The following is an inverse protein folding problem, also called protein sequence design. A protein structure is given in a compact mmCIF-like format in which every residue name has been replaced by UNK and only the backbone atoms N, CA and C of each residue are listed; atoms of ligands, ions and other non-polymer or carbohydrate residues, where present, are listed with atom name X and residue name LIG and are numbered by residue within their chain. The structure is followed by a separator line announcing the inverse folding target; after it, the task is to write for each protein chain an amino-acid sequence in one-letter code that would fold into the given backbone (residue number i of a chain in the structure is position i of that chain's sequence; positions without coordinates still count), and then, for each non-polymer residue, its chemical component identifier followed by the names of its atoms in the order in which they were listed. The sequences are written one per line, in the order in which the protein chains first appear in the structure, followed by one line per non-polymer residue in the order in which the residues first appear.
data_IF_715009180598
#
_entry.id   IF_715009180598
#
_cell.length_a   1.000
_cell.length_b   1.000
_cell.length_c   1.000
_cell.angle_alpha   90.00
_cell.angle_beta   90.00
_cell.angle_gamma   90.00
#
_symmetry.space_group_name_H-M   'P 1'
#
loop_
_entity.id
_entity.type
_entity.pdbx_description
1 polymer ?
#
# COMPACT_ATOMS: atom_id res chain seq x y z
N UNK A 1 -0.87 1.92 7.52
CA UNK A 1 -0.02 0.68 7.21
C UNK A 1 0.95 0.58 6.89
N UNK A 2 1.56 -0.74 7.44
CA UNK A 2 2.62 -1.22 7.62
C UNK A 2 3.40 -2.14 6.53
N UNK A 3 4.31 -1.73 5.87
CA UNK A 3 4.76 -2.71 4.59
C UNK A 3 6.73 -2.51 4.26
N UNK A 4 6.85 -3.56 3.53
CA UNK A 4 8.74 -4.25 3.63
C UNK A 4 8.71 -3.30 2.37
N UNK A 5 9.95 -2.44 1.65
CA UNK A 5 10.19 -2.25 0.40
C UNK A 5 11.59 -2.03 0.74
N UNK A 6 12.47 -2.53 -0.27
CA UNK A 6 13.71 -2.60 -0.46
C UNK A 6 14.68 -2.44 0.94
N UNK A 7 14.11 -3.43 1.48
CA UNK A 7 14.69 -4.28 2.76
C UNK A 7 14.52 -3.22 3.89
N UNK A 8 13.75 -2.05 3.42
CA UNK A 8 13.54 -1.41 4.35
C UNK A 8 11.80 -1.92 5.60
N UNK A 9 11.71 -1.25 6.54
CA UNK A 9 9.79 -1.22 7.34
C UNK A 9 9.98 -0.12 6.55
N UNK A 10 8.37 -0.21 6.16
CA UNK A 10 8.18 1.07 6.12
C UNK A 10 6.55 1.58 6.81
N UNK A 11 6.22 2.70 7.55
CA UNK A 11 4.90 3.23 8.23
C UNK A 11 4.35 4.36 7.28
N UNK A 12 3.25 4.16 6.60
CA UNK A 12 2.66 4.82 5.56
C UNK A 12 1.23 5.10 6.12
N UNK A 13 0.66 6.61 6.37
CA UNK A 13 -0.59 7.26 5.93
C UNK A 13 -0.79 7.17 4.72
N UNK A 14 -2.14 6.29 4.40
CA UNK A 14 -2.19 6.80 3.22
C UNK A 14 -3.40 5.79 2.90
N UNK A 15 -4.90 6.34 2.03
CA UNK A 15 -6.13 5.75 1.90
C UNK A 15 -6.03 4.96 0.21
N UNK A 16 -6.61 3.90 1.13
CA UNK A 16 -6.65 2.63 0.11
C UNK A 16 -8.01 3.28 -0.62
N UNK A 17 -7.29 2.77 -2.21
CA UNK A 17 -8.01 3.31 -3.17
C UNK A 17 -9.12 2.47 -3.94
N UNK A 18 -8.21 1.19 -4.36
CA UNK A 18 -8.44 0.08 -4.51
C UNK A 18 -7.74 -1.49 -4.15
N UNK A 19 -8.48 -2.63 -4.30
CA UNK A 19 -7.65 -3.58 -3.67
C UNK A 19 -8.01 -4.41 -5.11
N UNK A 20 -6.56 -4.49 -5.58
CA UNK A 20 -6.61 -5.74 -6.61
C UNK A 20 -6.08 -7.02 -6.61
N UNK A 21 -6.82 -8.34 -6.09
CA UNK A 21 -6.79 -9.22 -5.88
C UNK A 21 -6.46 -10.46 -6.61
N UNK A 22 -6.69 -10.03 -8.31
CA UNK A 22 -5.94 -11.05 -9.11
C UNK A 22 -4.43 -10.74 -9.10
N UNK A 23 -4.06 -9.37 -9.45
CA UNK A 23 -2.74 -8.82 -9.20
C UNK A 23 -2.03 -9.39 -7.77
N UNK A 24 -2.84 -9.22 -6.87
CA UNK A 24 -2.20 -9.59 -5.07
C UNK A 24 -1.48 -8.17 -4.51
N UNK A 25 -2.10 -6.80 -5.21
CA UNK A 25 -1.94 -5.44 -5.14
C UNK A 25 -2.42 -4.62 -4.49
N UNK A 26 -2.44 -3.83 -3.44
CA UNK A 26 -2.88 -2.80 -2.47
C UNK A 26 -3.11 -1.47 -3.46
N UNK A 27 -3.72 -0.81 -3.65
CA UNK A 27 -3.33 0.14 -4.90
C UNK A 27 -3.74 1.87 -3.52
N UNK A 28 -2.49 2.57 -3.08
CA UNK A 28 -2.80 3.66 -2.17
C UNK A 28 -3.10 4.92 -2.85
N UNK A 29 -3.41 5.74 -2.07
CA UNK A 29 -3.28 7.22 -2.79
C UNK A 29 -3.09 8.17 -1.15
N UNK A 30 -2.59 9.40 -1.70
CA UNK A 30 -2.69 10.73 -0.88
C UNK A 30 -3.80 11.10 -0.80
N UNK A 31 -3.74 12.15 0.29
CA UNK A 31 -5.46 12.50 0.83
C UNK A 31 -5.82 13.67 -0.16
N UNK A 32 -5.62 14.10 -1.04
CA UNK A 32 -5.98 14.60 -2.44
C UNK A 32 -6.34 13.38 -3.62
N UNK A 33 -6.10 12.21 -3.44
CA UNK A 33 -6.40 11.03 -4.42
C UNK A 33 -5.87 11.05 -5.72
N UNK A 34 -4.88 12.49 -5.96
CA UNK A 34 -4.10 12.36 -7.49
C UNK A 34 -3.03 11.71 -7.29
N UNK A 35 -2.45 11.32 -6.15
CA UNK A 35 -0.96 10.62 -6.16
C UNK A 35 -1.44 8.87 -5.67
N UNK A 36 -0.82 8.11 -6.21
CA UNK A 36 -0.77 6.56 -6.15
C UNK A 36 0.28 5.44 -5.93
N UNK A 37 0.24 4.96 -4.96
CA UNK A 37 1.11 3.80 -5.02
C UNK A 37 0.60 2.80 -5.27
N UNK A 38 1.29 1.60 -5.86
CA UNK A 38 0.78 0.09 -5.71
C UNK A 38 1.67 -0.68 -4.50
N UNK A 39 1.06 -1.82 -3.60
CA UNK A 39 1.75 -2.15 -2.60
C UNK A 39 1.45 -3.96 -2.81
N UNK A 40 2.92 -4.53 -3.43
CA UNK A 40 2.72 -6.37 -3.02
C UNK A 40 1.92 -6.07 -1.92
N UNK A 41 0.74 -7.29 -1.81
CA UNK A 41 -0.06 -7.99 -0.46
C UNK A 41 1.40 -8.72 0.21
N UNK A 42 1.74 -9.21 -0.27
CA UNK A 42 2.93 -10.33 0.58
C UNK A 42 3.76 -9.13 1.19
N UNK A 43 4.68 -7.78 0.64
CA UNK A 43 5.17 -6.88 1.80
C UNK A 43 4.43 -6.22 2.88
N UNK A 44 3.16 -6.59 2.39
CA UNK A 44 2.51 -6.41 3.82
C UNK A 44 2.43 -6.34 5.15
N UNK A 45 2.44 -6.25 6.02
CA UNK A 45 2.31 -6.58 7.43
C UNK A 45 1.53 -6.71 8.59
N UNK A 46 1.18 -5.39 7.83
CA UNK A 46 -0.26 -5.08 8.74
C UNK A 46 -0.79 -3.96 8.13
N UNK A 47 -2.21 -3.69 8.16
CA UNK A 47 -3.26 -2.82 8.14
C UNK A 47 -4.35 -2.11 8.90
N UNK A 48 -3.63 -1.34 9.73
CA UNK A 48 -4.85 -0.48 10.23
C UNK A 48 -5.46 0.57 10.19
#
# INVERSE_FOLDING_TARGET
MNYWKQGYYYQHEAYIKTVDTFNQVIISSNEDGNETMEIPMKDIKDIE
#
